data_IF_848469080395
#
_entry.id   IF_848469080395
#
_cell.length_a   1.000
_cell.length_b   1.000
_cell.length_c   1.000
_cell.angle_alpha   90.00
_cell.angle_beta   90.00
_cell.angle_gamma   90.00
#
_symmetry.space_group_name_H-M   'P 1'
#
loop_
_entity.id
_entity.type
_entity.pdbx_description
1 polymer ?
#
# COMPACT_ATOMS: atom_id res chain seq x y z
N UNK A 1 27.43 -38.63 8.48
CA UNK A 1 26.29 -38.09 8.14
C UNK A 1 26.41 -36.67 8.58
N UNK A 2 25.96 -36.24 7.34
CA UNK A 2 26.31 -34.46 7.33
C UNK A 2 25.03 -33.55 7.76
N UNK A 3 25.34 -33.30 9.11
CA UNK A 3 24.15 -32.38 9.72
C UNK A 3 23.58 -30.65 8.18
N UNK A 4 22.56 -31.26 8.40
CA UNK A 4 21.79 -30.41 7.20
C UNK A 4 21.32 -29.52 8.56
N UNK A 5 22.20 -28.75 8.90
CA UNK A 5 21.82 -27.27 9.72
C UNK A 5 21.21 -26.49 8.36
N UNK A 6 19.82 -26.68 8.89
CA UNK A 6 18.57 -25.61 8.29
C UNK A 6 19.32 -24.00 8.33
N UNK A 7 19.98 -23.82 7.04
CA UNK A 7 20.53 -22.52 7.20
C UNK A 7 18.76 -21.90 7.19
N UNK A 8 18.31 -21.01 8.61
CA UNK A 8 18.17 -20.34 8.67
C UNK A 8 17.76 -18.94 7.70
N UNK A 9 16.73 -18.84 6.87
CA UNK A 9 17.16 -17.85 5.94
C UNK A 9 17.21 -16.53 6.79
N UNK A 10 18.56 -15.90 6.57
CA UNK A 10 18.66 -14.45 6.79
C UNK A 10 17.44 -13.54 6.42
N UNK A 11 16.50 -12.85 7.51
CA UNK A 11 15.52 -12.38 6.97
C UNK A 11 16.56 -11.05 6.45
N UNK A 12 16.56 -10.64 5.34
CA UNK A 12 17.18 -9.15 5.07
C UNK A 12 16.25 -7.58 5.76
N UNK A 13 16.55 -8.13 6.86
CA UNK A 13 16.28 -6.78 7.27
C UNK A 13 16.46 -5.33 6.58
N UNK A 14 14.79 -4.78 6.26
CA UNK A 14 15.04 -3.86 5.75
C UNK A 14 14.38 -2.66 6.60
N UNK A 15 15.21 -1.33 6.71
CA UNK A 15 14.79 -0.42 7.54
C UNK A 15 13.16 0.28 7.03
N UNK A 16 12.42 -0.32 8.26
CA UNK A 16 11.26 0.08 8.39
C UNK A 16 10.50 1.39 8.10
N UNK A 17 11.62 2.41 8.35
CA UNK A 17 11.31 4.20 8.25
C UNK A 17 11.20 4.37 6.10
N UNK A 18 12.88 3.13 5.93
CA UNK A 18 12.85 3.76 4.31
C UNK A 18 11.65 2.63 3.74
N UNK A 19 10.94 1.37 4.40
CA UNK A 19 9.88 0.79 3.50
C UNK A 19 8.66 1.54 3.46
N UNK A 20 8.50 2.27 4.89
CA UNK A 20 7.38 3.10 4.53
C UNK A 20 7.35 4.40 3.84
N UNK A 21 8.66 5.05 3.60
CA UNK A 21 8.45 5.95 2.79
C UNK A 21 8.21 5.86 1.62
N UNK A 22 8.92 4.85 0.57
CA UNK A 22 8.91 4.61 -0.98
C UNK A 22 7.55 3.91 -0.55
N UNK A 23 6.45 3.16 -0.03
CA UNK A 23 5.77 2.65 -0.56
C UNK A 23 4.66 3.77 -0.10
N UNK A 24 4.72 4.81 1.12
CA UNK A 24 4.00 5.77 0.80
C UNK A 24 4.14 6.69 -0.30
N UNK A 25 5.27 6.72 -1.17
CA UNK A 25 5.38 8.01 -2.28
C UNK A 25 4.81 6.87 -3.11
N UNK A 26 5.10 6.01 -3.82
CA UNK A 26 4.60 5.12 -4.74
C UNK A 26 3.00 5.13 -4.86
N UNK A 27 2.39 4.97 -3.37
CA UNK A 27 1.22 4.89 -3.21
C UNK A 27 0.24 5.96 -3.23
N UNK A 28 0.89 7.47 -3.13
CA UNK A 28 0.47 8.58 -3.21
C UNK A 28 0.79 8.93 -4.56
N UNK A 29 1.39 8.40 -5.43
CA UNK A 29 1.59 8.92 -6.80
C UNK A 29 0.69 8.46 -7.65
N UNK A 30 0.30 7.14 -7.45
CA UNK A 30 -0.98 6.60 -8.03
C UNK A 30 -2.17 6.96 -7.47
N UNK A 31 -2.40 7.22 -6.49
CA UNK A 31 -3.53 7.58 -5.65
C UNK A 31 -3.83 9.17 -6.37
N UNK A 32 -2.73 10.07 -6.57
CA UNK A 32 -3.06 11.37 -7.00
C UNK A 32 -3.36 11.24 -8.77
N UNK A 33 -2.69 10.01 -9.36
CA UNK A 33 -3.50 9.77 -10.76
C UNK A 33 -4.98 9.25 -10.61
N UNK A 34 -5.23 8.38 -10.08
CA UNK A 34 -6.58 7.87 -9.59
C UNK A 34 -7.14 9.29 -9.58
N UNK A 35 -7.14 10.06 -8.20
CA UNK A 35 -8.16 11.39 -8.54
C UNK A 35 -8.05 12.75 -9.79
N UNK A 36 -6.88 12.41 -10.22
CA UNK A 36 -7.20 12.94 -11.66
C UNK A 36 -7.70 12.23 -12.84
N UNK A 37 -7.97 11.53 -12.77
CA UNK A 37 -8.68 10.33 -13.57
C UNK A 37 -10.21 10.63 -12.91
N UNK A 38 -10.19 10.30 -11.98
CA UNK A 38 -11.39 10.21 -11.71
C UNK A 38 -12.42 12.24 -12.24
N UNK A 39 -11.66 13.15 -11.91
CA UNK A 39 -12.10 13.95 -12.17
C UNK A 39 -12.06 14.61 -13.92
N UNK A 40 -10.82 13.87 -14.49
CA UNK A 40 -10.85 14.46 -15.89
C UNK A 40 -12.00 13.65 -16.83
N UNK A 41 -12.18 12.13 -16.00
CA UNK A 41 -12.97 11.36 -17.42
C UNK A 41 -14.58 11.52 -16.79
N UNK A 42 -14.51 11.70 -15.42
CA UNK A 42 -16.22 12.16 -14.82
C UNK A 42 -16.92 10.19 -15.05
N UNK A 43 -15.80 9.28 -14.99
CA UNK A 43 -16.49 7.39 -15.12
C UNK A 43 -15.83 6.98 -13.92
N UNK A 44 -16.40 6.30 -13.37
CA UNK A 44 -16.10 5.47 -12.33
C UNK A 44 -15.40 4.49 -12.52
N UNK A 45 -16.07 3.86 -13.89
CA UNK A 45 -15.28 2.69 -14.61
C UNK A 45 -13.48 3.16 -14.27
N UNK A 46 -13.43 4.15 -15.17
CA UNK A 46 -11.68 4.61 -15.50
C UNK A 46 -11.37 4.44 -13.97
N UNK A 47 -12.18 5.53 -13.45
CA UNK A 47 -11.45 5.28 -11.81
C UNK A 47 -11.35 4.66 -10.73
N UNK A 48 -12.25 3.02 -11.15
CA UNK A 48 -11.98 1.62 -10.59
C UNK A 48 -10.84 1.24 -11.07
N UNK A 49 -10.21 0.93 -12.20
CA UNK A 49 -9.53 0.81 -12.74
C UNK A 49 -8.05 1.25 -12.12
N UNK A 50 -7.93 2.39 -12.66
CA UNK A 50 -7.09 3.25 -12.01
C UNK A 50 -6.20 3.25 -10.26
N UNK A 51 -7.68 3.24 -9.32
CA UNK A 51 -7.37 3.13 -7.95
C UNK A 51 -6.81 1.37 -7.82
N UNK A 52 -6.68 1.05 -8.42
CA UNK A 52 -5.98 -0.53 -8.70
C UNK A 52 -4.42 -0.41 -8.73
N UNK A 53 -3.93 0.92 -8.94
CA UNK A 53 -2.27 0.46 -9.42
C UNK A 53 -2.30 1.43 -7.19
N UNK A 54 -2.91 1.40 -7.03
CA UNK A 54 -2.38 1.82 -5.48
C UNK A 54 -1.94 0.67 -4.99
N UNK A 55 -2.72 -0.14 -4.97
CA UNK A 55 -2.72 -1.51 -4.47
C UNK A 55 -1.50 -2.21 -4.55
N UNK A 56 -1.13 -2.24 -5.79
CA UNK A 56 -0.02 -2.22 -6.69
C UNK A 56 1.18 -1.68 -6.27
N UNK A 57 1.21 0.05 -6.10
CA UNK A 57 1.79 0.81 -5.42
C UNK A 57 2.56 0.59 -4.58
N UNK A 58 1.74 0.23 -3.86
CA UNK A 58 2.14 -0.66 -2.11
C UNK A 58 3.14 -1.16 -2.22
N UNK A 59 3.13 -2.47 -3.25
CA UNK A 59 4.07 -3.65 -2.89
C UNK A 59 5.05 -3.15 -3.81
N UNK A 60 5.24 -2.41 -4.86
CA UNK A 60 5.86 -1.91 -5.59
C UNK A 60 7.15 -0.93 -4.62
N UNK A 61 6.70 -0.58 -3.67
CA UNK A 61 7.25 0.59 -2.80
C UNK A 61 8.07 -0.12 -2.21
N UNK A 62 7.79 -0.88 -1.43
CA UNK A 62 8.25 -1.77 -0.40
C UNK A 62 9.11 -2.75 -1.18
N UNK A 63 8.51 -3.37 -1.87
CA UNK A 63 10.13 -4.22 -2.60
C UNK A 63 10.88 -3.39 -3.09
N UNK A 64 11.21 -2.31 -3.52
CA UNK A 64 12.06 -0.91 -3.90
C UNK A 64 12.82 -0.40 -3.08
N UNK A 65 12.26 -0.30 -1.74
CA UNK A 65 13.09 -0.32 -0.28
C UNK A 65 13.66 -1.25 -0.14
N UNK A 66 13.32 -2.31 -0.63
CA UNK A 66 14.35 -4.18 -0.52
C UNK A 66 15.26 -4.33 -1.01
N UNK A 67 15.73 -3.24 -2.39
CA UNK A 67 16.16 -3.51 -3.68
C UNK A 67 16.03 -4.50 -4.22
N UNK A 68 14.84 -5.20 -4.24
CA UNK A 68 14.13 -6.39 -4.91
C UNK A 68 12.63 -5.85 -5.81
N UNK A 69 12.48 -4.52 -6.46
CA UNK A 69 11.29 -4.33 -7.41
C UNK A 69 11.58 -5.75 -8.17
N UNK A 70 10.22 -5.92 -8.60
CA UNK A 70 10.13 -6.74 -9.14
C UNK A 70 10.06 -8.20 -9.29
N UNK A 71 10.80 -8.97 -7.90
CA UNK A 71 11.04 -9.82 -7.42
C UNK A 71 9.90 -10.62 -7.50
N UNK A 72 9.13 -9.97 -6.78
CA UNK A 72 7.53 -10.94 -6.47
C UNK A 72 6.53 -10.22 -7.51
N UNK A 73 6.55 -10.77 -9.00
CA UNK A 73 5.10 -10.02 -9.66
C UNK A 73 3.99 -10.47 -9.34
N UNK A 74 3.91 -11.57 -8.31
CA UNK A 74 2.25 -12.60 -7.67
C UNK A 74 2.06 -11.59 -6.73
N UNK A 75 2.80 -11.15 -5.68
CA UNK A 75 2.41 -9.96 -5.29
C UNK A 75 1.97 -8.90 -5.82
N UNK A 76 2.41 -8.09 -6.74
CA UNK A 76 2.50 -7.02 -7.57
C UNK A 76 0.81 -7.10 -8.00
N UNK A 77 0.33 -8.41 -8.27
CA UNK A 77 -0.67 -8.98 -9.13
C UNK A 77 -1.89 -9.29 -7.89
N UNK A 78 -1.34 -9.56 -6.45
CA UNK A 78 -2.53 -9.83 -5.39
C UNK A 78 -2.71 -8.28 -5.09
N UNK A 79 -1.93 -7.29 -5.11
CA UNK A 79 -1.76 -6.09 -4.91
C UNK A 79 -2.93 -5.08 -5.97
N UNK A 80 -2.97 -5.82 -6.62
CA UNK A 80 -3.90 -5.20 -8.16
C UNK A 80 -5.29 -5.54 -7.36
N UNK A 81 -5.54 -6.93 -7.82
CA UNK A 81 -6.38 -7.47 -6.97
C UNK A 81 -7.06 -7.18 -5.75
N UNK A 82 -6.32 -7.16 -4.84
CA UNK A 82 -6.57 -6.69 -3.59
C UNK A 82 -7.07 -5.46 -3.47
N UNK A 83 -6.51 -4.40 -4.25
CA UNK A 83 -7.11 -2.87 -4.85
C UNK A 83 -8.60 -2.55 -4.84
N UNK A 84 -9.59 -3.76 -4.72
CA UNK A 84 -11.00 -2.84 -4.76
C UNK A 84 -11.75 -2.66 -3.80
N UNK A 85 -11.95 -1.40 -4.18
CA UNK A 85 -12.52 -0.40 -3.31
C UNK A 85 -13.33 -0.74 -1.40
N UNK A 86 -13.83 -2.05 -1.83
CA UNK A 86 -15.03 -2.24 -0.82
C UNK A 86 -14.67 -2.83 0.90
N UNK A 87 -13.29 -3.73 -0.10
CA UNK A 87 -12.79 -4.48 0.95
C UNK A 87 -11.28 -4.67 0.88
N UNK A 88 -10.28 -3.48 0.26
CA UNK A 88 -9.67 -2.90 0.11
C UNK A 88 -8.43 -3.20 0.94
N UNK A 89 -8.87 -2.42 2.55
CA UNK A 89 -8.11 -2.52 3.41
C UNK A 89 -8.14 -4.14 4.47
N UNK A 90 -8.62 -5.12 4.11
CA UNK A 90 -9.18 -6.21 4.58
C UNK A 90 -8.37 -7.44 3.58
N UNK A 91 -8.85 -7.38 2.17
CA UNK A 91 -8.66 -8.38 0.77
C UNK A 91 -6.93 -8.35 0.45
N UNK A 92 -6.54 -6.85 0.42
CA UNK A 92 -5.39 -6.80 0.27
C UNK A 92 -4.13 -7.40 0.53
N UNK A 93 -3.92 -7.62 2.15
CA UNK A 93 -3.11 -7.87 2.70
C UNK A 93 -2.93 -9.39 2.73
N UNK A 94 -4.19 -9.73 2.20
CA UNK A 94 -4.31 -11.21 2.67
C UNK A 94 -4.19 -11.75 1.28
N UNK A 95 -4.44 -11.40 0.47
CA UNK A 95 -3.75 -11.65 -1.25
C UNK A 95 -2.54 -11.39 -1.63
N UNK A 96 -1.93 -10.01 -0.94
CA UNK A 96 -0.48 -9.88 -1.24
C UNK A 96 0.24 -10.65 -0.36
N UNK A 97 -0.17 -11.74 1.08
CA UNK A 97 0.64 -12.21 1.98
C UNK A 97 0.51 -13.56 1.34
N UNK A 98 -0.60 -14.05 0.85
CA UNK A 98 -0.97 -15.40 0.07
C UNK A 98 0.05 -15.41 -1.15
N UNK A 99 0.32 -14.59 -1.79
CA UNK A 99 1.21 -14.40 -3.10
C UNK A 99 2.22 -14.00 -3.45
N UNK A 100 2.92 -13.73 -1.88
CA UNK A 100 4.24 -13.37 -1.74
C UNK A 100 4.91 -14.02 -0.28
N UNK A 101 5.74 -14.90 -0.68
CA UNK A 101 5.93 -16.18 0.71
C UNK A 101 7.12 -15.19 1.58
N UNK A 102 7.53 -14.27 1.14
CA UNK A 102 8.32 -13.70 2.09
C UNK A 102 7.51 -12.77 2.87
N UNK A 103 6.45 -12.63 2.67
CA UNK A 103 6.01 -11.88 3.92
C UNK A 103 4.90 -12.49 4.56
N UNK A 104 4.41 -11.80 5.85
CA UNK A 104 3.48 -12.65 6.59
C UNK A 104 1.96 -11.83 6.42
N UNK A 105 1.31 -12.57 6.19
CA UNK A 105 -0.61 -12.20 6.50
C UNK A 105 -0.78 -10.97 7.62
N UNK A 106 -0.18 -11.98 8.58
CA UNK A 106 -0.41 -11.02 9.98
C UNK A 106 0.30 -9.76 10.24
N UNK A 107 1.26 -9.79 9.59
CA UNK A 107 1.94 -8.46 9.82
C UNK A 107 1.42 -7.17 8.71
N UNK A 108 1.62 -8.04 7.01
CA UNK A 108 0.52 -6.83 6.60
C UNK A 108 -0.69 -6.69 6.90
N UNK A 109 -1.66 -7.41 7.97
CA UNK A 109 -2.81 -7.06 8.09
C UNK A 109 -2.88 -6.09 9.16
N UNK A 110 -2.04 -6.59 10.28
CA UNK A 110 -1.97 -5.31 10.84
C UNK A 110 -1.64 -3.73 10.62
N UNK A 111 -0.36 -4.01 9.57
CA UNK A 111 -0.61 -2.62 8.93
C UNK A 111 -1.23 -2.47 8.60
N UNK A 112 -2.21 -2.72 7.34
CA UNK A 112 -3.44 -2.59 6.86
C UNK A 112 -4.37 -1.77 7.76
N UNK A 113 -4.87 -2.31 8.64
CA UNK A 113 -6.03 -1.87 10.05
C UNK A 113 -5.63 -0.80 10.50
N UNK A 114 -3.92 -0.45 11.09
CA UNK A 114 -3.25 0.29 11.64
C UNK A 114 -2.83 1.38 10.83
N UNK A 115 -3.05 0.95 9.22
CA UNK A 115 -2.54 2.33 8.06
C UNK A 115 -4.26 2.84 7.69
N UNK A 116 -5.01 2.52 8.04
CA UNK A 116 -6.13 2.69 7.46
C UNK A 116 -6.96 3.65 8.81
N UNK A 117 -6.55 3.35 10.30
CA UNK A 117 -7.07 4.16 11.16
C UNK A 117 -6.07 5.71 10.82
N UNK A 118 -4.73 5.61 10.83
CA UNK A 118 -3.75 6.99 10.39
C UNK A 118 -4.29 7.32 9.41
N UNK A 119 -4.65 6.85 8.06
CA UNK A 119 -4.48 7.47 6.84
C UNK A 119 -6.33 8.23 6.52
N UNK A 120 -6.85 7.26 7.53
CA UNK A 120 -8.50 8.39 7.63
C UNK A 120 -8.39 9.30 8.88
N UNK A 121 -7.36 9.28 9.81
CA UNK A 121 -6.85 9.75 10.51
C UNK A 121 -6.80 11.36 9.96
N UNK A 122 -5.51 11.41 8.98
CA UNK A 122 -4.69 12.22 8.04
C UNK A 122 -6.06 12.94 7.35
N UNK A 123 -6.50 12.48 6.72
CA UNK A 123 -8.13 12.71 5.95
C UNK A 123 -8.87 13.78 6.25
N UNK A 124 -8.92 13.11 7.95
CA UNK A 124 -10.29 13.70 8.38
C UNK A 124 -9.67 15.20 8.97
N UNK A 125 -7.66 15.31 9.37
CA UNK A 125 -7.81 16.10 9.33
C UNK A 125 -7.34 17.48 9.03
N UNK A 126 -6.80 16.76 7.37
CA UNK A 126 -6.50 17.81 6.43
C UNK A 126 -8.48 18.07 5.82
N UNK A 127 -9.42 17.15 6.17
CA UNK A 127 -10.73 17.92 5.91
C UNK A 127 -11.14 19.62 7.07
N UNK A 128 -10.60 19.74 8.05
CA UNK A 128 -10.74 20.27 9.22
C UNK A 128 -9.68 21.67 8.99
N UNK A 129 -9.00 21.55 8.52
CA UNK A 129 -7.66 22.89 8.18
C UNK A 129 -8.35 23.60 6.69
N UNK A 130 -9.10 22.73 5.78
CA UNK A 130 -9.34 23.03 4.59
C UNK A 130 -10.95 23.48 4.88
N UNK A 131 -11.46 23.33 5.31
CA UNK A 131 -12.81 23.98 5.70
C UNK A 131 -14.20 23.12 4.74
N UNK A 132 -15.30 23.56 4.34
CA UNK A 132 -16.41 23.20 3.95
C UNK A 132 -15.78 23.13 1.77
N UNK A 133 -14.56 23.43 1.40
CA UNK A 133 -14.82 23.86 0.19
C UNK A 133 -14.51 21.93 -0.11
N UNK A 134 -14.66 20.90 -1.46
CA UNK A 134 -14.95 19.89 -1.34
C UNK A 134 -13.61 19.55 -2.35
N UNK A 135 -12.83 20.68 -2.88
CA UNK A 135 -11.69 20.40 -3.66
C UNK A 135 -10.83 19.95 -2.56
N UNK A 136 -10.68 19.63 -1.50
CA UNK A 136 -9.57 19.18 -0.50
C UNK A 136 -9.79 17.52 -0.67
N UNK A 137 -10.70 16.71 -0.77
CA UNK A 137 -11.19 15.21 -1.12
C UNK A 137 -9.88 14.71 -2.05
N UNK A 138 -10.04 15.15 -2.81
CA UNK A 138 -8.60 14.44 -3.78
C UNK A 138 -7.41 14.51 -2.97
N UNK A 139 -6.38 15.92 -2.31
CA UNK A 139 -4.91 15.74 -1.74
C UNK A 139 -5.70 14.67 -0.46
N UNK A 140 -6.95 14.69 0.15
CA UNK A 140 -6.99 13.86 1.40
C UNK A 140 -7.04 12.52 0.90
N UNK A 141 -7.92 12.12 0.29
CA UNK A 141 -7.66 10.93 -0.62
C UNK A 141 -6.09 10.51 -0.91
N UNK A 142 -5.07 11.13 -1.68
CA UNK A 142 -3.95 11.37 -2.15
C UNK A 142 -3.26 11.12 -0.51
N UNK A 143 -3.01 11.66 0.44
CA UNK A 143 -2.72 11.82 1.59
C UNK A 143 -2.99 10.28 2.44
N UNK A 144 -4.28 10.28 2.41
CA UNK A 144 -4.73 8.36 3.50
C UNK A 144 -4.28 7.53 2.86
N UNK A 145 -3.90 7.48 1.13
CA UNK A 145 -3.67 6.33 0.47
C UNK A 145 -1.77 6.21 0.74
N UNK A 146 -0.98 7.09 0.60
CA UNK A 146 0.44 7.39 0.96
C UNK A 146 0.45 6.79 2.82
N UNK A 147 -0.16 7.16 3.41
CA UNK A 147 0.21 7.12 4.66
C UNK A 147 -0.65 5.66 5.30
N UNK A 148 -1.46 5.20 4.48
CA UNK A 148 -1.61 3.95 5.13
C UNK A 148 -0.49 2.76 4.22
N UNK A 149 -0.35 3.14 2.56
CA UNK A 149 0.63 2.30 2.15
C UNK A 149 1.89 2.65 3.37
N UNK A 150 2.65 3.90 3.72
CA UNK A 150 3.55 3.93 4.57
C UNK A 150 3.75 3.14 5.53
N UNK A 151 2.13 2.91 6.40
CA UNK A 151 2.50 2.03 7.76
C UNK A 151 2.41 0.62 7.02
N UNK A 152 1.79 -0.05 5.99
CA UNK A 152 1.72 -1.32 5.18
C UNK A 152 3.41 -1.70 4.90
N UNK A 153 4.12 -0.65 4.55
CA UNK A 153 5.24 -0.44 4.19
C UNK A 153 6.34 -1.11 5.88
N UNK A 154 6.14 -0.33 6.50
CA UNK A 154 6.88 -0.13 7.87
C UNK A 154 6.70 -1.84 8.41
N UNK A 155 5.42 -2.12 8.23
CA UNK A 155 5.25 -3.55 8.78
C UNK A 155 5.38 -4.60 7.37
N UNK A 156 5.80 -4.65 6.51
CA UNK A 156 6.26 -5.40 5.43
C UNK A 156 8.13 -5.58 5.79
N UNK A 157 8.64 -4.81 6.23
CA UNK A 157 9.83 -4.36 6.72
C UNK A 157 10.19 -5.17 8.40
N UNK A 158 9.11 -5.31 8.94
CA UNK A 158 9.33 -5.51 10.22
C UNK A 158 8.84 -7.10 10.31
#
# INVERSE_FOLDING_TARGET
>A
MIPLTAAVAVKEETNPWISALYAGVFTAVAAAITVFAFVQTQNWIVGVLVHLLTGAAAVLGYQMARGRMGSSWSAVLGGLIGGIPIIFFLLWPILVGALDKSQSIGRLLLGSILGAIIGVAVFLLLGSFMGQNPAWVGTGFTFLMAFWAGTVGAFAAS
#
